data_IF_004167113320
#
_entry.id   IF_004167113320
#
_cell.length_a   1.000
_cell.length_b   1.000
_cell.length_c   1.000
_cell.angle_alpha   90.00
_cell.angle_beta   90.00
_cell.angle_gamma   90.00
#
_symmetry.space_group_name_H-M   'P 1'
#
loop_
_entity.id
_entity.type
_entity.pdbx_description
1 polymer ?
#
# COMPACT_ATOMS: atom_id res chain seq x y z
N UNK A 1 -18.34 1.46 -14.44
CA UNK A 1 -17.76 0.46 -13.18
C UNK A 1 -17.18 -1.37 -13.62
N UNK A 2 -17.72 -1.75 -14.50
CA UNK A 2 -17.07 -2.92 -15.19
C UNK A 2 -16.11 -2.39 -16.29
N UNK A 3 -16.57 -1.73 -17.25
CA UNK A 3 -15.51 -0.92 -18.37
C UNK A 3 -14.64 -0.69 -17.74
N UNK A 4 -14.51 0.20 -16.20
CA UNK A 4 -13.61 0.87 -16.22
C UNK A 4 -11.94 -0.26 -15.26
N UNK A 5 -13.16 -1.33 -15.24
CA UNK A 5 -11.59 -2.53 -14.85
C UNK A 5 -11.21 -3.18 -16.16
N UNK A 6 -11.69 -3.43 -16.89
CA UNK A 6 -10.95 -4.05 -18.12
C UNK A 6 -9.58 -3.15 -18.78
N UNK A 7 -9.94 -2.12 -18.58
CA UNK A 7 -8.43 -0.96 -18.85
C UNK A 7 -7.61 -1.07 -17.64
N UNK A 8 -7.52 -1.94 -16.69
CA UNK A 8 -6.60 -2.07 -15.53
C UNK A 8 -5.50 -3.37 -15.74
N UNK A 9 -5.72 -3.90 -16.72
CA UNK A 9 -4.38 -4.31 -16.73
C UNK A 9 -3.35 -4.35 -18.07
N UNK A 10 -2.01 -4.15 -18.48
CA UNK A 10 -1.49 -4.65 -20.18
C UNK A 10 -1.47 -5.35 -20.82
N UNK A 11 -2.41 -5.92 -21.57
CA UNK A 11 -2.48 -7.06 -22.90
C UNK A 11 -1.26 -7.89 -22.81
N UNK A 12 -0.35 -6.99 -22.99
CA UNK A 12 0.92 -7.78 -23.45
C UNK A 12 1.58 -8.78 -22.66
N UNK A 13 1.33 -8.57 -21.33
CA UNK A 13 1.72 -10.11 -19.86
C UNK A 13 0.82 -10.87 -19.95
N UNK A 14 -0.54 -11.05 -20.60
CA UNK A 14 -1.24 -11.99 -20.20
C UNK A 14 -1.23 -13.17 -21.26
N UNK A 15 0.11 -14.01 -20.65
CA UNK A 15 0.33 -15.22 -21.43
C UNK A 15 -0.28 -16.55 -20.22
N UNK A 16 -1.59 -15.73 -18.73
CA UNK A 16 -1.35 -16.30 -17.64
C UNK A 16 -3.10 -16.15 -17.85
N UNK A 17 -3.58 -16.87 -18.35
CA UNK A 17 -5.15 -16.80 -18.04
C UNK A 17 -6.40 -15.59 -17.74
N UNK A 18 -6.20 -14.68 -19.06
CA UNK A 18 -7.38 -14.05 -18.70
C UNK A 18 -8.59 -14.29 -17.83
N UNK A 19 -9.36 -15.13 -17.91
CA UNK A 19 -10.19 -16.17 -17.18
C UNK A 19 -10.16 -15.84 -15.56
N UNK A 20 -9.04 -15.71 -15.02
CA UNK A 20 -8.83 -15.63 -13.25
C UNK A 20 -8.59 -14.34 -13.21
N UNK A 21 -8.34 -13.23 -13.73
CA UNK A 21 -8.65 -11.51 -13.85
C UNK A 21 -10.26 -11.31 -13.52
N UNK A 22 -10.81 -11.93 -15.16
CA UNK A 22 -11.99 -11.32 -15.37
C UNK A 22 -13.03 -11.93 -13.78
N UNK A 23 -12.77 -12.98 -13.77
CA UNK A 23 -13.18 -13.35 -12.43
C UNK A 23 -13.07 -12.93 -11.21
N UNK A 24 -11.79 -11.79 -10.96
CA UNK A 24 -11.40 -11.15 -9.62
C UNK A 24 -12.04 -10.00 -9.53
N UNK A 25 -12.43 -9.29 -11.05
CA UNK A 25 -12.73 -8.06 -11.71
C UNK A 25 -14.43 -8.23 -11.39
N UNK A 26 -14.63 -8.73 -12.17
CA UNK A 26 -16.12 -9.67 -12.07
C UNK A 26 -16.92 -9.52 -10.54
N UNK A 27 -16.10 -10.59 -9.60
CA UNK A 27 -16.26 -10.79 -8.36
C UNK A 27 -16.52 -9.67 -7.74
N UNK A 28 -15.17 -8.93 -7.67
CA UNK A 28 -14.88 -7.46 -6.76
C UNK A 28 -15.89 -5.94 -7.41
N UNK A 29 -16.48 -6.04 -8.29
CA UNK A 29 -17.44 -5.28 -9.25
C UNK A 29 -19.15 -5.57 -8.58
N UNK A 30 -19.05 -6.67 -8.29
CA UNK A 30 -20.59 -7.20 -7.62
C UNK A 30 -20.48 -7.09 -6.16
N UNK A 31 -19.44 -7.14 -5.22
CA UNK A 31 -19.13 -6.53 -3.81
C UNK A 31 -19.24 -5.59 -3.32
N UNK A 32 -18.92 -4.70 -4.31
CA UNK A 32 -18.67 -3.44 -3.98
C UNK A 32 -20.13 -2.80 -3.16
N UNK A 33 -21.52 -3.12 -3.70
CA UNK A 33 -22.52 -2.76 -3.31
C UNK A 33 -23.07 -3.74 -1.40
N UNK A 34 -21.61 -4.96 -1.10
CA UNK A 34 -22.21 -5.35 -0.05
C UNK A 34 -20.90 -5.34 1.32
N UNK A 35 -21.31 -4.83 2.55
CA UNK A 35 -20.58 -3.90 3.22
C UNK A 35 -19.32 -5.82 3.77
N UNK A 36 -18.44 -5.88 3.25
CA UNK A 36 -17.31 -6.44 3.53
C UNK A 36 -16.66 -6.58 5.02
N UNK A 37 -16.55 -8.25 5.74
CA UNK A 37 -16.58 -8.22 6.94
C UNK A 37 -14.73 -7.64 6.77
N UNK A 38 -13.84 -7.33 8.22
CA UNK A 38 -12.81 -7.52 8.09
C UNK A 38 -11.76 -8.44 7.74
N UNK A 39 -11.99 -9.70 7.86
CA UNK A 39 -11.57 -10.92 7.18
C UNK A 39 -11.33 -10.93 5.84
N UNK A 40 -12.63 -10.61 4.91
CA UNK A 40 -12.85 -10.60 3.40
C UNK A 40 -11.97 -9.40 3.49
N UNK A 41 -12.01 -8.36 3.65
CA UNK A 41 -11.02 -7.08 3.33
C UNK A 41 -9.26 -7.74 3.02
N UNK A 42 -9.17 -8.49 4.66
CA UNK A 42 -7.94 -8.95 4.87
C UNK A 42 -7.30 -9.96 3.68
N UNK A 43 -8.31 -10.98 3.41
CA UNK A 43 -7.71 -11.33 2.69
C UNK A 43 -7.96 -10.96 0.96
N UNK A 44 -8.36 -10.06 0.64
CA UNK A 44 -8.49 -9.47 -1.04
C UNK A 44 -7.67 -8.95 -0.70
N UNK A 45 -7.12 -8.22 0.43
CA UNK A 45 -5.61 -7.49 0.40
C UNK A 45 -4.44 -8.17 0.09
N UNK A 46 -4.91 -9.34 0.73
CA UNK A 46 -3.32 -9.92 0.56
C UNK A 46 -3.47 -10.65 -0.87
N UNK A 47 -4.18 -11.05 -1.52
CA UNK A 47 -4.53 -11.26 -2.83
C UNK A 47 -4.07 -10.24 -3.98
N UNK A 48 -4.38 -8.73 -3.71
CA UNK A 48 -4.08 -7.29 -4.38
C UNK A 48 -2.50 -7.22 -4.07
N UNK A 49 -2.05 -7.82 -2.81
CA UNK A 49 -0.75 -7.50 -2.22
C UNK A 49 0.13 -8.11 -3.48
N UNK A 50 0.10 -9.68 -3.58
CA UNK A 50 0.54 -10.39 -4.30
C UNK A 50 0.91 -10.39 -5.63
N UNK A 51 -0.39 -9.12 -6.34
CA UNK A 51 -0.58 -8.65 -7.81
C UNK A 51 0.73 -8.24 -7.99
N UNK A 52 1.44 -8.28 -9.40
CA UNK A 52 2.44 -6.95 -9.75
C UNK A 52 1.87 -6.38 -10.99
N UNK A 53 0.70 -6.61 -11.69
CA UNK A 53 0.21 -6.33 -12.90
C UNK A 53 -1.07 -5.59 -13.05
N UNK A 54 -1.29 -4.67 -11.67
CA UNK A 54 -2.62 -3.97 -11.87
C UNK A 54 -1.42 -2.13 -12.11
N UNK A 55 -2.40 -1.82 -12.85
CA UNK A 55 -1.99 -0.14 -12.93
C UNK A 55 -2.63 0.42 -11.74
N UNK A 56 -1.83 2.00 -11.74
CA UNK A 56 -1.63 2.51 -10.29
C UNK A 56 -3.18 3.30 -10.05
N UNK A 57 -3.90 3.56 -11.46
CA UNK A 57 -4.93 4.21 -11.38
C UNK A 57 -5.79 3.42 -10.91
N UNK A 58 -6.37 1.84 -11.30
CA UNK A 58 -6.78 1.05 -10.79
C UNK A 58 -7.04 1.05 -9.16
N UNK A 59 -5.64 1.10 -8.54
CA UNK A 59 -5.38 0.90 -6.99
C UNK A 59 -5.96 2.24 -6.01
N UNK A 60 -5.84 3.23 -6.92
CA UNK A 60 -6.33 4.48 -6.62
C UNK A 60 -7.78 4.26 -6.20
N UNK A 61 -8.67 3.59 -7.60
CA UNK A 61 -10.01 3.70 -8.03
C UNK A 61 -10.38 2.60 -6.95
N UNK A 62 -9.85 1.41 -6.35
CA UNK A 62 -9.84 0.40 -5.35
C UNK A 62 -10.37 1.09 -4.31
N UNK A 63 -8.82 1.76 -3.53
CA UNK A 63 -8.71 2.41 -2.45
C UNK A 63 -9.83 2.95 -1.84
N UNK A 64 -10.22 4.19 -2.53
CA UNK A 64 -11.63 4.79 -2.74
C UNK A 64 -13.01 4.18 -2.76
N UNK A 65 -13.33 3.22 -3.69
CA UNK A 65 -14.50 1.92 -4.31
C UNK A 65 -14.73 1.50 -2.95
N UNK A 66 -13.54 0.66 -1.90
CA UNK A 66 -13.87 -0.16 -0.92
C UNK A 66 -13.36 0.58 0.53
N UNK A 67 -13.63 1.92 0.50
CA UNK A 67 -12.93 2.96 1.53
C UNK A 67 -11.61 2.04 2.70
N UNK A 68 -10.95 1.46 1.83
CA UNK A 68 -9.40 1.57 2.55
C UNK A 68 -8.79 3.10 2.71
N UNK A 69 -8.70 3.89 1.72
CA UNK A 69 -8.39 4.96 2.40
C UNK A 69 -8.42 6.20 3.25
N UNK A 70 -9.70 5.24 4.25
CA UNK A 70 -10.07 6.07 5.48
C UNK A 70 -10.50 4.56 6.42
N UNK A 71 -9.75 3.52 6.01
CA UNK A 71 -10.26 2.27 7.01
C UNK A 71 -9.68 2.76 8.48
N UNK A 72 -10.25 2.24 9.54
CA UNK A 72 -10.54 2.64 11.56
C UNK A 72 -9.71 1.86 11.53
N UNK A 73 -9.86 0.38 10.65
CA UNK A 73 -8.76 -1.07 11.08
C UNK A 73 -7.73 -0.62 10.57
N UNK A 74 -6.17 -1.09 11.47
CA UNK A 74 -4.90 -0.35 11.40
C UNK A 74 -4.43 -1.65 10.51
N UNK A 75 -4.87 -3.06 10.59
CA UNK A 75 -4.34 -4.16 9.93
C UNK A 75 -4.70 -4.25 8.34
N UNK A 76 -5.74 -3.91 7.58
CA UNK A 76 -6.38 -2.81 6.62
C UNK A 76 -5.76 -1.84 6.34
N UNK A 77 -5.44 -0.51 6.98
CA UNK A 77 -5.19 0.56 6.21
C UNK A 77 -3.65 0.32 6.33
N UNK A 78 -2.90 -0.41 6.94
CA UNK A 78 -1.10 -0.77 6.85
C UNK A 78 -1.05 -1.70 4.99
N UNK A 79 -1.91 -2.71 5.33
CA UNK A 79 -1.67 -3.30 3.94
C UNK A 79 -2.08 -2.87 2.90
N UNK A 80 -2.93 -2.00 3.01
CA UNK A 80 -3.81 -0.73 2.12
C UNK A 80 -1.91 -0.31 1.47
N UNK A 81 -1.64 0.34 2.96
CA UNK A 81 -0.40 0.97 2.42
C UNK A 81 0.86 0.84 1.53
N UNK A 82 1.34 -0.59 1.92
CA UNK A 82 2.14 -1.24 1.17
C UNK A 82 1.95 -1.41 -0.40
N UNK A 83 0.23 -1.68 -0.41
CA UNK A 83 0.21 -1.65 -1.91
C UNK A 83 0.36 -0.77 -2.52
N UNK A 84 -0.02 0.80 -1.90
CA UNK A 84 0.12 2.21 -2.38
C UNK A 84 1.39 2.35 -2.56
N UNK A 85 2.57 1.99 -2.01
CA UNK A 85 3.76 2.21 -2.47
C UNK A 85 4.70 1.28 -3.42
N UNK A 86 3.99 -0.10 -3.29
CA UNK A 86 4.14 -0.66 -4.17
C UNK A 86 4.03 -1.11 -5.87
N UNK A 87 2.28 -0.27 -5.85
CA UNK A 87 2.12 0.31 -6.89
C UNK A 87 2.21 2.00 -7.16
N UNK A 88 3.67 2.60 -6.39
CA UNK A 88 4.07 4.06 -6.73
C UNK A 88 2.86 4.77 -6.96
N UNK A 89 2.09 4.88 -6.08
CA UNK A 89 0.62 5.74 -5.48
C UNK A 89 1.32 7.40 -4.37
N UNK A 90 1.92 8.04 -5.03
CA UNK A 90 3.15 9.01 -4.28
C UNK A 90 1.98 9.87 -3.82
N UNK A 91 0.75 9.71 -5.31
CA UNK A 91 -0.46 11.52 -4.49
C UNK A 91 -1.19 11.07 -3.45
N UNK A 92 -1.21 9.46 -2.87
CA UNK A 92 -1.65 9.19 -1.11
C UNK A 92 -0.80 9.14 0.03
N UNK A 93 0.03 9.87 -0.16
CA UNK A 93 1.11 9.84 0.88
C UNK A 93 0.15 9.85 2.21
N UNK A 94 -0.71 10.91 2.12
CA UNK A 94 -1.97 11.43 3.45
C UNK A 94 -2.38 10.23 3.80
N UNK A 95 -2.68 9.13 3.44
CA UNK A 95 -3.18 7.97 3.96
C UNK A 95 -1.79 6.90 4.89
N UNK A 96 -0.14 6.86 4.14
CA UNK A 96 -0.03 6.42 4.61
C UNK A 96 0.48 7.54 6.31
N UNK A 97 0.57 8.59 6.37
CA UNK A 97 0.37 9.65 7.38
C UNK A 97 -0.66 8.97 8.64
N UNK A 98 -1.74 9.05 7.78
CA UNK A 98 -3.19 8.71 9.31
C UNK A 98 -2.55 6.99 9.24
N UNK A 99 -2.28 6.21 8.74
CA UNK A 99 -1.59 5.17 9.11
C UNK A 99 -0.79 5.15 10.48
N UNK A 100 0.43 5.65 10.44
CA UNK A 100 1.38 6.13 11.28
C UNK A 100 0.68 6.64 12.43
N UNK A 101 -0.07 7.63 12.25
CA UNK A 101 -0.59 8.34 13.29
C UNK A 101 -1.93 7.38 14.21
N UNK A 102 -1.93 6.12 13.48
CA UNK A 102 -2.74 5.79 14.74
C UNK A 102 -2.56 4.75 15.75
N UNK A 103 -0.89 4.90 15.80
CA UNK A 103 -0.06 4.01 16.99
C UNK A 103 0.11 2.73 16.67
N UNK A 104 0.78 2.11 15.67
CA UNK A 104 1.09 1.23 15.40
C UNK A 104 2.03 0.26 16.68
N UNK A 105 2.03 -1.28 16.13
CA UNK A 105 2.63 -2.12 16.93
C UNK A 105 3.79 -1.62 15.59
N UNK A 106 5.58 -2.45 16.01
CA UNK A 106 6.63 -2.28 15.64
C UNK A 106 6.44 -3.08 14.22
N UNK A 107 6.23 -4.00 14.00
CA UNK A 107 5.69 -4.71 12.95
C UNK A 107 4.88 -3.83 11.83
N UNK A 108 4.07 -3.01 12.11
CA UNK A 108 3.13 -2.25 11.29
C UNK A 108 4.56 -1.23 10.69
N UNK A 109 4.94 -0.29 11.12
CA UNK A 109 5.87 0.59 11.16
C UNK A 109 7.01 -0.07 10.13
N UNK A 110 7.63 -1.20 10.68
CA UNK A 110 8.58 -2.05 9.81
C UNK A 110 8.12 -2.04 8.32
N UNK A 111 7.08 -3.37 8.08
CA UNK A 111 6.42 -3.08 6.89
C UNK A 111 6.35 -2.04 6.00
N UNK A 112 5.98 -1.15 6.52
CA UNK A 112 5.91 0.16 5.81
C UNK A 112 6.69 0.95 5.43
N UNK A 113 7.79 1.26 6.26
CA UNK A 113 9.24 1.33 5.56
C UNK A 113 10.00 0.64 5.02
N UNK A 114 9.87 -1.22 5.15
CA UNK A 114 10.72 -1.25 4.29
C UNK A 114 9.85 -1.43 3.12
N UNK A 115 8.76 -1.38 2.57
CA UNK A 115 8.36 -1.59 1.67
C UNK A 115 8.86 -0.01 0.80
N UNK A 116 8.75 1.55 1.51
CA UNK A 116 9.15 2.58 1.26
C UNK A 116 11.09 2.01 0.41
N UNK A 117 11.56 1.43 1.09
CA UNK A 117 13.08 1.14 1.06
C UNK A 117 13.47 0.47 -0.08
N UNK A 118 12.39 -0.52 -0.21
CA UNK A 118 12.80 -1.09 -1.76
C UNK A 118 11.92 -0.70 -2.78
N UNK A 119 11.25 -0.07 -3.00
CA UNK A 119 10.57 0.94 -4.12
C UNK A 119 11.20 2.25 -4.29
N UNK A 120 12.17 2.73 -3.16
CA UNK A 120 13.36 3.31 -3.54
C UNK A 120 14.22 2.91 -4.46
N UNK A 121 14.12 1.84 -4.30
CA UNK A 121 15.12 1.45 -5.55
C UNK A 121 15.13 1.68 -7.07
N UNK A 122 13.60 1.96 -7.20
CA UNK A 122 13.24 2.11 -8.59
C UNK A 122 12.89 3.15 -8.74
N UNK A 123 12.24 4.03 -7.79
CA UNK A 123 11.69 5.57 -7.47
C UNK A 123 12.23 6.24 -6.74
N UNK A 124 13.21 6.98 -6.94
CA UNK A 124 13.73 7.98 -5.95
C UNK A 124 13.30 8.63 -4.91
N UNK A 125 11.98 8.84 -5.54
CA UNK A 125 10.73 9.79 -4.35
C UNK A 125 10.48 9.16 -3.23
N UNK A 126 10.45 8.06 -3.02
CA UNK A 126 10.08 7.43 -2.31
C UNK A 126 11.21 7.19 -0.98
N UNK A 127 12.14 7.74 -1.30
CA UNK A 127 13.26 7.88 -0.24
C UNK A 127 13.14 9.00 0.70
N UNK A 128 12.83 10.45 -0.04
CA UNK A 128 12.83 11.38 0.29
C UNK A 128 11.06 11.36 1.08
N UNK A 129 9.90 10.81 0.68
CA UNK A 129 9.14 10.53 1.16
C UNK A 129 9.11 9.96 2.43
N UNK A 130 9.61 8.79 3.00
CA UNK A 130 10.06 7.45 3.90
C UNK A 130 11.18 8.79 4.98
N UNK A 131 11.85 9.98 4.69
CA UNK A 131 12.71 10.63 5.22
C UNK A 131 11.78 11.44 5.66
N UNK A 132 10.72 12.15 4.88
CA UNK A 132 9.88 12.92 5.52
C UNK A 132 8.86 12.61 6.63
N UNK A 133 8.13 11.71 6.09
CA UNK A 133 7.22 10.72 7.43
C UNK A 133 8.30 10.23 8.35
N UNK A 134 9.43 9.80 8.23
CA UNK A 134 10.07 9.18 9.64
C UNK A 134 10.49 10.49 10.39
N UNK A 135 10.72 11.75 10.19
CA UNK A 135 11.29 12.60 10.67
C UNK A 135 9.96 13.49 11.54
N UNK A 136 8.95 13.63 10.88
CA UNK A 136 7.39 13.35 11.09
C UNK A 136 7.04 12.87 12.59
N UNK A 137 7.03 11.60 12.42
CA UNK A 137 6.97 10.45 13.38
C UNK A 137 7.61 10.07 14.75
N UNK A 138 8.99 10.43 14.21
CA UNK A 138 10.27 9.50 15.20
C UNK A 138 9.55 10.22 16.44
N UNK A 139 9.76 11.96 16.79
CA UNK A 139 9.68 12.01 18.65
C UNK A 139 8.67 11.33 18.93
N UNK A 140 7.31 10.34 18.89
CA UNK A 140 6.37 10.09 19.12
C UNK A 140 6.40 8.42 19.36
N UNK A 141 7.28 7.81 18.78
CA UNK A 141 7.99 6.59 18.79
C UNK A 141 8.82 5.91 19.94
N UNK A 142 8.15 4.86 20.71
CA UNK A 142 8.64 4.17 21.19
C UNK A 142 10.38 3.91 20.71
N UNK A 143 11.16 4.51 21.91
CA UNK A 143 12.95 4.27 21.30
C UNK A 143 13.50 3.04 20.54
N UNK A 144 12.78 1.88 21.33
CA UNK A 144 12.96 0.29 20.15
C UNK A 144 12.64 0.11 18.62
N UNK A 145 11.41 0.59 18.68
CA UNK A 145 11.03 1.27 17.48
C UNK A 145 11.79 1.80 16.50
N UNK A 146 12.14 3.29 17.25
CA UNK A 146 12.64 4.36 16.56
C UNK A 146 14.16 3.64 15.83
N UNK A 147 15.00 2.75 16.87
CA UNK A 147 16.02 2.47 16.84
C UNK A 147 15.88 1.16 15.20
N UNK A 148 14.90 0.09 15.51
CA UNK A 148 14.33 -0.35 13.96
C UNK A 148 14.64 0.05 12.89
N UNK A 149 13.17 0.99 12.65
CA UNK A 149 12.83 1.79 11.60
C UNK A 149 14.52 2.86 11.31
N UNK A 150 14.61 3.19 11.90
CA UNK A 150 16.20 3.68 11.85
C UNK A 150 17.10 3.07 11.29
N UNK A 151 17.29 1.26 11.56
CA UNK A 151 18.33 0.74 10.80
C UNK A 151 17.78 0.26 9.55
N UNK A 152 16.47 0.10 9.74
CA UNK A 152 15.61 -0.24 8.09
C UNK A 152 16.16 0.78 7.12
N UNK A 153 15.89 2.13 7.20
CA UNK A 153 16.35 3.75 6.83
C UNK A 153 17.50 3.82 5.99
N UNK A 154 17.89 3.60 6.97
CA UNK A 154 19.94 3.76 6.96
C UNK A 154 20.62 2.72 6.05
N UNK A 155 20.78 1.68 6.25
CA UNK A 155 20.13 0.50 5.22
C UNK A 155 19.88 0.93 3.48
N UNK A 156 18.60 1.45 3.59
CA UNK A 156 18.00 2.00 2.33
C UNK A 156 18.44 3.13 1.88
N UNK A 157 19.60 4.13 2.08
CA UNK A 157 19.73 4.86 1.99
C UNK A 157 18.72 5.99 2.22
N UNK A 158 18.22 5.97 3.05
CA UNK A 158 17.39 7.56 3.00
C UNK A 158 17.60 8.50 4.44
N UNK A 159 18.22 8.20 4.90
CA UNK A 159 18.63 9.17 5.90
C UNK A 159 20.20 9.18 5.73
N UNK A 160 20.08 10.57 5.90
CA UNK A 160 21.98 11.47 5.22
C UNK A 160 21.45 12.59 4.78
N UNK A 161 22.81 13.16 4.70
CA UNK A 161 22.18 14.86 3.71
C UNK A 161 22.45 14.31 2.56
N UNK A 162 21.16 14.31 1.94
CA UNK A 162 21.20 14.80 0.18
C UNK A 162 21.67 16.13 -0.51
#
# INVERSE_FOLDING_TARGET
VVSAWEDIIPVEVVGGSEDKLNKLIIRTAIHVKVKWTVLQQLFFLDLLQDSTSIYRDSVVHIGNAYGFNASSNVDVLRRWCVILIKHNCQDHVRVLETCLELQCEVAHFSSIFSAMVERAQSVTRWKFIAQGLWNSIQPRIHPLVQSHIFRILDIGGCIGSF
#
